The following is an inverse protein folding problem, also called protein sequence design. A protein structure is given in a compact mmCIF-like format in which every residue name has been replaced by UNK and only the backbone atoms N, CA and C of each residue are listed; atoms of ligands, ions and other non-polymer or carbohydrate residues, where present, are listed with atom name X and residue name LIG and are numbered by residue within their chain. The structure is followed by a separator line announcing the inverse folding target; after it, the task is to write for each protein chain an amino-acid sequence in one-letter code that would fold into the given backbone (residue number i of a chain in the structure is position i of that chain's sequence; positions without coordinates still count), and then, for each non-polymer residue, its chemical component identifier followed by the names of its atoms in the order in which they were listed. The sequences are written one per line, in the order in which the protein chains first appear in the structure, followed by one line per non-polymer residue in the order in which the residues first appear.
data_IF_108290083751
#
_entry.id   IF_108290083751
#
_cell.length_a   1.000
_cell.length_b   1.000
_cell.length_c   1.000
_cell.angle_alpha   90.00
_cell.angle_beta   90.00
_cell.angle_gamma   90.00
#
_symmetry.space_group_name_H-M   'P 1'
#
loop_
_entity.id
_entity.type
_entity.pdbx_description
1 polymer ?
#
# COMPACT_ATOMS: atom_id res chain seq x y z
N UNK A 1 4.62 -30.48 -0.98
CA UNK A 1 3.99 -29.40 0.02
C UNK A 1 3.93 -27.81 0.13
N UNK A 2 2.95 -27.84 1.06
CA UNK A 2 2.46 -26.06 0.62
C UNK A 2 3.32 -25.74 1.99
N UNK A 3 3.85 -24.37 1.22
CA UNK A 3 4.95 -23.11 1.70
C UNK A 3 4.29 -23.17 3.18
N UNK A 4 5.20 -22.99 4.14
CA UNK A 4 5.28 -22.68 5.18
C UNK A 4 4.01 -21.52 5.68
N UNK A 5 4.05 -20.97 4.84
CA UNK A 5 2.71 -19.66 5.41
C UNK A 5 1.28 -19.55 5.22
N UNK A 6 1.17 -21.28 4.27
CA UNK A 6 -0.26 -21.29 3.95
C UNK A 6 -0.67 -21.96 5.12
N UNK A 7 -1.92 -21.43 5.68
CA UNK A 7 -2.76 -22.41 6.44
C UNK A 7 -3.90 -23.28 6.07
N UNK A 8 -4.55 -24.40 6.82
CA UNK A 8 -5.41 -25.22 6.48
C UNK A 8 -6.00 -25.61 7.47
N UNK A 9 -7.14 -25.44 7.30
CA UNK A 9 -8.35 -25.77 8.70
C UNK A 9 -8.44 -27.21 8.79
N UNK A 10 -8.22 -27.81 10.03
CA UNK A 10 -8.96 -29.63 10.00
C UNK A 10 -10.57 -29.94 9.93
N UNK A 11 -10.75 -30.13 8.86
CA UNK A 11 -12.30 -31.07 8.47
C UNK A 11 -13.16 -30.95 9.84
N UNK A 12 -12.35 -31.92 10.90
CA UNK A 12 -12.90 -32.18 12.33
C UNK A 12 -13.71 -31.16 12.73
N UNK A 13 -12.60 -29.55 12.64
CA UNK A 13 -13.29 -28.55 13.15
C UNK A 13 -14.79 -28.22 12.66
N UNK A 14 -14.95 -29.01 11.40
CA UNK A 14 -16.28 -28.32 10.68
C UNK A 14 -16.87 -29.90 10.62
N UNK A 15 -17.12 -30.77 11.63
CA UNK A 15 -18.21 -31.96 11.69
C UNK A 15 -17.43 -33.10 10.88
N UNK A 16 -16.19 -32.66 9.79
CA UNK A 16 -16.04 -33.76 9.08
C UNK A 16 -15.86 -33.50 7.08
N UNK A 17 -17.19 -32.55 7.86
CA UNK A 17 -17.25 -31.53 6.04
C UNK A 17 -16.49 -30.10 6.16
N UNK A 18 -15.50 -30.30 4.89
CA UNK A 18 -15.64 -28.79 4.97
C UNK A 18 -16.53 -27.59 4.39
N UNK A 19 -17.54 -28.17 3.61
CA UNK A 19 -18.68 -27.03 3.09
C UNK A 19 -19.40 -26.35 4.28
N UNK A 20 -19.30 -26.55 5.18
CA UNK A 20 -20.01 -26.11 6.25
C UNK A 20 -19.81 -24.60 6.94
N UNK A 21 -18.78 -24.23 6.75
CA UNK A 21 -17.76 -23.37 7.45
C UNK A 21 -17.74 -22.11 6.95
N UNK A 22 -17.72 -21.99 5.57
CA UNK A 22 -17.51 -20.91 4.70
C UNK A 22 -17.99 -19.39 4.55
N UNK A 23 -18.16 -18.63 4.56
CA UNK A 23 -18.95 -17.17 4.28
C UNK A 23 -17.85 -16.95 3.13
N UNK A 24 -18.36 -16.83 2.08
CA UNK A 24 -18.28 -16.57 0.53
C UNK A 24 -17.88 -15.69 0.65
N UNK A 25 -18.98 -15.02 1.02
CA UNK A 25 -18.98 -13.43 0.72
C UNK A 25 -17.95 -12.53 1.66
N UNK A 26 -16.94 -12.89 2.67
CA UNK A 26 -15.99 -12.05 2.96
C UNK A 26 -14.65 -12.52 2.15
N UNK A 27 -14.66 -14.23 2.03
CA UNK A 27 -12.71 -14.20 1.86
C UNK A 27 -13.43 -15.31 0.25
N UNK A 28 -14.39 -15.01 -0.30
CA UNK A 28 -14.49 -15.49 -1.26
C UNK A 28 -13.48 -15.55 -2.41
N UNK A 29 -13.66 -16.10 -3.48
CA UNK A 29 -12.65 -15.83 -4.60
C UNK A 29 -12.91 -14.32 -5.44
N UNK A 30 -14.19 -14.04 -5.36
CA UNK A 30 -14.50 -12.35 -6.41
C UNK A 30 -14.08 -11.33 -5.00
N UNK A 31 -14.30 -11.86 -3.93
CA UNK A 31 -13.65 -10.64 -2.94
C UNK A 31 -12.13 -10.46 -3.04
N UNK A 32 -11.40 -12.11 -3.11
CA UNK A 32 -9.61 -11.91 -3.38
C UNK A 32 -9.26 -11.28 -4.84
N UNK A 33 -10.24 -11.48 -5.98
CA UNK A 33 -9.86 -10.61 -7.31
C UNK A 33 -9.84 -9.96 -7.58
N UNK A 34 -10.91 -9.00 -6.59
CA UNK A 34 -11.49 -7.43 -6.77
C UNK A 34 -10.29 -7.03 -6.11
N UNK A 35 -9.64 -7.28 -4.61
CA UNK A 35 -8.44 -6.57 -4.18
C UNK A 35 -6.68 -7.07 -4.91
N UNK A 36 -6.66 -7.72 -5.51
CA UNK A 36 -5.71 -7.78 -6.10
C UNK A 36 -5.93 -6.82 -7.30
N UNK A 37 -6.76 -7.15 -8.31
CA UNK A 37 -7.31 -6.24 -9.82
C UNK A 37 -6.97 -4.27 -8.89
N UNK A 38 -7.18 -4.30 -8.02
CA UNK A 38 -7.75 -3.25 -7.77
C UNK A 38 -6.08 -2.33 -7.15
N UNK A 39 -5.41 -3.58 -6.59
CA UNK A 39 -3.75 -3.58 -5.98
C UNK A 39 -3.20 -3.11 -7.56
N UNK A 40 -3.26 -3.78 -8.37
CA UNK A 40 -2.65 -4.16 -9.63
C UNK A 40 -3.28 -2.48 -10.39
N UNK A 41 -3.76 -2.57 -10.20
CA UNK A 41 -4.55 -1.21 -11.21
C UNK A 41 -3.66 0.45 -10.26
N UNK A 42 -3.70 0.19 -8.72
CA UNK A 42 -3.35 1.31 -8.18
C UNK A 42 -1.94 1.59 -8.30
N UNK A 43 -0.64 0.37 -8.25
CA UNK A 43 0.30 0.22 -8.11
C UNK A 43 0.80 0.42 -9.45
N UNK A 44 -0.15 0.17 -10.54
CA UNK A 44 0.36 0.47 -12.06
C UNK A 44 0.21 2.13 -12.26
N UNK A 45 -1.06 2.55 -11.84
CA UNK A 45 -1.14 4.08 -11.86
C UNK A 45 -0.61 4.89 -11.04
N UNK A 46 0.30 4.24 -9.43
CA UNK A 46 1.07 4.95 -8.82
C UNK A 46 2.42 5.12 -9.88
N UNK A 47 3.00 3.84 -10.69
CA UNK A 47 4.51 3.73 -10.96
C UNK A 47 4.23 4.82 -12.25
N UNK A 48 3.04 4.55 -13.10
CA UNK A 48 3.17 6.14 -14.21
C UNK A 48 3.02 7.28 -13.70
N UNK A 49 2.47 7.54 -12.53
CA UNK A 49 2.19 8.70 -12.01
C UNK A 49 3.76 9.37 -11.32
N UNK A 50 4.21 8.44 -10.70
CA UNK A 50 5.87 8.62 -10.29
C UNK A 50 6.69 8.88 -11.41
N UNK A 51 6.91 8.00 -12.41
CA UNK A 51 7.67 7.99 -13.93
C UNK A 51 7.19 9.55 -14.14
N UNK A 52 5.79 9.93 -14.52
CA UNK A 52 5.41 11.65 -15.24
C UNK A 52 6.14 12.64 -14.34
N UNK A 53 5.91 12.17 -12.53
CA UNK A 53 6.64 13.06 -11.68
C UNK A 53 8.11 13.45 -12.15
N UNK A 54 8.95 12.96 -12.28
CA UNK A 54 10.13 12.35 -12.66
C UNK A 54 10.61 12.87 -13.90
N UNK A 55 9.80 12.92 -14.96
CA UNK A 55 9.52 13.13 -16.19
C UNK A 55 9.80 15.38 -15.83
N UNK A 56 8.33 15.55 -15.42
CA UNK A 56 9.11 16.87 -15.56
C UNK A 56 9.55 17.91 -14.14
N UNK A 57 10.68 17.04 -13.62
CA UNK A 57 11.52 17.82 -12.11
C UNK A 57 12.43 18.12 -13.20
N UNK A 58 12.45 19.01 -13.77
CA UNK A 58 13.95 19.10 -14.48
C UNK A 58 14.97 20.10 -13.90
N UNK A 59 14.57 20.62 -12.78
CA UNK A 59 15.20 21.24 -11.68
C UNK A 59 15.29 21.11 -9.97
N UNK A 60 16.78 20.44 -10.42
CA UNK A 60 17.22 20.09 -9.16
C UNK A 60 17.45 19.01 -8.47
N UNK A 61 18.50 18.17 -8.78
CA UNK A 61 19.03 17.09 -8.46
C UNK A 61 18.83 15.58 -8.70
N UNK A 62 18.29 15.08 -9.35
CA UNK A 62 19.05 13.74 -8.80
C UNK A 62 19.35 12.80 -10.52
N UNK A 63 20.53 11.68 -10.21
CA UNK A 63 21.58 10.92 -11.33
C UNK A 63 20.84 9.87 -11.33
N UNK A 64 20.14 8.88 -12.36
CA UNK A 64 20.04 8.03 -12.59
C UNK A 64 19.95 8.16 -14.49
N UNK A 65 20.66 8.46 -14.94
CA UNK A 65 20.54 9.19 -16.24
C UNK A 65 20.37 8.19 -17.44
N UNK A 66 20.34 6.95 -17.49
CA UNK A 66 20.52 5.88 -18.62
C UNK A 66 19.47 5.27 -18.75
N UNK A 67 18.56 4.92 -17.88
CA UNK A 67 17.76 3.88 -18.21
C UNK A 67 16.02 4.95 -18.40
N UNK A 68 16.53 6.18 -17.07
CA UNK A 68 14.90 6.97 -17.54
C UNK A 68 15.08 7.66 -18.99
N UNK A 69 16.23 8.13 -19.05
CA UNK A 69 16.19 8.75 -20.85
C UNK A 69 15.92 7.44 -21.72
N UNK A 70 16.37 6.61 -21.84
CA UNK A 70 15.95 5.49 -22.95
C UNK A 70 13.89 5.22 -23.00
N UNK A 71 13.82 5.66 -21.93
CA UNK A 71 12.18 5.14 -21.54
C UNK A 71 11.70 6.28 -22.32
N UNK A 72 12.05 7.80 -21.71
CA UNK A 72 11.68 8.84 -22.26
C UNK A 72 11.81 9.20 -23.63
N UNK A 73 12.81 8.88 -24.27
CA UNK A 73 13.16 9.02 -25.56
C UNK A 73 12.10 8.40 -26.62
N UNK A 74 12.16 7.29 -26.04
CA UNK A 74 11.09 5.67 -27.04
C UNK A 74 9.46 6.17 -26.62
N UNK A 75 9.03 6.30 -25.19
CA UNK A 75 7.68 6.12 -25.01
C UNK A 75 7.18 7.76 -24.70
N UNK A 76 7.86 8.64 -24.19
CA UNK A 76 7.70 9.54 -23.88
C UNK A 76 7.77 11.11 -25.56
N UNK A 77 8.59 10.87 -26.09
CA UNK A 77 9.28 12.02 -26.69
C UNK A 77 8.05 12.09 -28.53
N UNK A 78 7.00 11.22 -28.53
CA UNK A 78 6.27 11.54 -29.72
C UNK A 78 5.28 12.15 -29.40
N UNK A 79 4.51 12.95 -27.72
CA UNK A 79 3.42 13.09 -27.64
C UNK A 79 3.48 14.63 -26.46
N UNK A 80 3.99 15.40 -26.88
CA UNK A 80 4.43 16.26 -25.94
C UNK A 80 2.72 17.10 -25.47
N UNK A 81 1.86 16.77 -26.36
CA UNK A 81 0.53 16.99 -26.27
C UNK A 81 -0.39 16.17 -24.67
N UNK A 82 0.13 15.00 -24.62
CA UNK A 82 -0.20 13.50 -24.09
C UNK A 82 0.07 13.95 -22.26
N UNK A 83 0.73 15.00 -22.22
CA UNK A 83 1.70 15.29 -21.10
C UNK A 83 0.44 16.06 -20.44
N UNK A 84 -0.51 17.16 -20.78
CA UNK A 84 -1.37 17.31 -19.99
C UNK A 84 -2.79 16.35 -19.50
N UNK A 85 -2.64 15.22 -20.07
CA UNK A 85 -4.00 14.22 -20.79
C UNK A 85 -3.89 12.67 -19.35
N UNK A 86 -2.80 12.52 -18.99
CA UNK A 86 -2.93 10.77 -18.11
C UNK A 86 -3.09 11.80 -16.57
N UNK A 87 -2.50 13.07 -15.91
CA UNK A 87 -2.63 13.17 -14.79
C UNK A 87 -3.77 13.61 -13.92
N UNK A 88 -4.71 14.19 -14.83
CA UNK A 88 -6.08 14.18 -14.46
C UNK A 88 -7.25 13.23 -14.59
N UNK A 89 -6.30 12.37 -15.37
CA UNK A 89 -6.84 10.27 -15.52
C UNK A 89 -6.53 10.15 -13.92
N UNK A 90 -5.18 9.99 -13.89
CA UNK A 90 -4.37 9.01 -12.71
C UNK A 90 -4.91 9.57 -11.30
N UNK A 91 -4.38 10.84 -11.53
CA UNK A 91 -5.03 11.38 -9.95
C UNK A 91 -6.55 10.81 -9.31
N UNK A 92 -7.10 10.90 -10.11
CA UNK A 92 -8.57 10.94 -9.87
C UNK A 92 -8.77 9.19 -9.64
N UNK A 93 -8.17 7.98 -10.68
CA UNK A 93 -7.96 6.74 -10.26
C UNK A 93 -7.31 6.30 -9.03
N UNK A 94 -5.68 7.08 -8.50
CA UNK A 94 -5.38 6.40 -7.80
C UNK A 94 -6.08 6.71 -6.31
N UNK A 95 -6.77 8.11 -6.55
CA UNK A 95 -7.19 8.64 -5.13
C UNK A 95 -8.53 7.50 -4.75
N UNK A 96 -9.34 7.36 -5.97
CA UNK A 96 -10.64 6.30 -6.18
C UNK A 96 -10.30 5.02 -5.45
N UNK A 97 -9.63 4.42 -6.09
CA UNK A 97 -9.01 3.02 -5.92
C UNK A 97 -8.09 2.81 -4.40
N UNK A 98 -7.82 3.80 -4.34
CA UNK A 98 -6.88 4.15 -2.56
C UNK A 98 -8.15 4.04 -1.30
N UNK A 99 -8.68 4.78 -2.11
CA UNK A 99 -9.81 5.23 -1.12
C UNK A 99 -11.16 3.74 -1.03
N UNK A 100 -10.98 3.47 -1.83
CA UNK A 100 -11.84 2.07 -1.74
C UNK A 100 -11.57 0.74 -0.84
N UNK A 101 -9.84 0.52 -1.76
CA UNK A 101 -9.34 0.28 -1.15
C UNK A 101 -9.07 0.04 0.46
N UNK A 102 -8.51 1.18 1.29
CA UNK A 102 -9.11 1.35 2.76
C UNK A 102 -10.12 1.29 3.41
N UNK A 103 -11.21 1.40 2.89
CA UNK A 103 -12.75 1.77 3.60
C UNK A 103 -13.22 -0.29 3.45
N UNK A 104 -12.93 -0.93 2.28
CA UNK A 104 -13.07 -2.21 2.09
C UNK A 104 -12.10 -3.58 2.67
N UNK A 105 -10.97 -2.80 2.77
CA UNK A 105 -10.15 -3.76 3.68
C UNK A 105 -10.49 -3.51 5.45
N UNK A 106 -10.80 -2.64 5.64
CA UNK A 106 -11.60 -2.25 7.02
C UNK A 106 -12.67 -2.87 7.46
N UNK A 107 -13.73 -2.92 6.24
CA UNK A 107 -14.83 -3.66 6.35
C UNK A 107 -14.55 -5.03 6.67
N UNK A 108 -13.55 -5.56 5.61
CA UNK A 108 -13.54 -7.07 5.22
C UNK A 108 -12.65 -7.99 6.72
N UNK A 109 -11.52 -6.77 7.44
CA UNK A 109 -11.23 -6.96 8.69
C UNK A 109 -12.56 -7.26 10.01
N UNK A 110 -12.78 -6.06 9.59
CA UNK A 110 -14.21 -6.14 10.68
C UNK A 110 -15.11 -7.32 11.08
N UNK A 111 -15.51 -7.34 9.86
CA UNK A 111 -16.06 -8.65 9.44
C UNK A 111 -15.66 -9.52 9.95
N UNK A 112 -14.18 -10.38 10.01
CA UNK A 112 -13.32 -11.48 9.97
C UNK A 112 -13.50 -11.54 11.32
N UNK A 113 -13.33 -10.11 12.22
CA UNK A 113 -13.57 -10.19 13.66
C UNK A 113 -14.72 -10.39 14.17
N UNK A 114 -15.84 -10.15 13.40
CA UNK A 114 -17.18 -10.53 13.80
C UNK A 114 -17.59 -12.25 13.87
N UNK A 115 -17.43 -12.70 12.53
CA UNK A 115 -17.48 -14.16 12.72
C UNK A 115 -16.06 -14.90 13.66
N UNK A 116 -14.91 -14.23 14.15
CA UNK A 116 -14.29 -14.53 15.20
C UNK A 116 -15.02 -14.78 16.30
N UNK A 117 -16.00 -13.67 16.82
CA UNK A 117 -16.97 -13.57 18.04
C UNK A 117 -18.13 -14.28 18.14
N UNK A 118 -18.33 -14.66 16.41
CA UNK A 118 -19.75 -15.87 16.55
C UNK A 118 -19.41 -16.67 16.77
N UNK A 119 -18.01 -17.46 17.05
CA UNK A 119 -17.45 -18.75 16.70
C UNK A 119 -17.23 -19.39 15.10
N UNK A 120 -17.35 -18.55 14.34
CA UNK A 120 -17.66 -19.23 12.84
C UNK A 120 -16.37 -19.30 12.04
N UNK A 121 -15.23 -18.10 12.59
CA UNK A 121 -13.89 -18.38 12.20
C UNK A 121 -12.85 -18.38 13.20
N UNK A 122 -12.00 -19.39 12.94
CA UNK A 122 -11.00 -19.28 14.46
C UNK A 122 -9.86 -17.74 13.73
N UNK A 123 -9.14 -17.55 14.95
CA UNK A 123 -8.11 -16.57 14.52
C UNK A 123 -6.82 -16.89 14.31
N UNK A 124 -7.20 -17.81 13.98
CA UNK A 124 -5.28 -18.63 12.93
C UNK A 124 -5.83 -19.34 11.68
N UNK A 125 -7.35 -19.49 11.61
CA UNK A 125 -7.84 -20.12 10.14
C UNK A 125 -7.59 -19.91 8.96
N UNK A 126 -7.72 -20.76 7.96
CA UNK A 126 -7.30 -20.48 6.96
C UNK A 126 -7.89 -19.07 6.36
N UNK A 127 -9.15 -18.87 6.59
CA UNK A 127 -10.31 -17.62 6.02
C UNK A 127 -9.78 -16.46 6.87
N UNK A 128 -9.21 -16.33 8.06
CA UNK A 128 -9.16 -15.13 9.03
C UNK A 128 -7.43 -14.81 8.14
N UNK A 129 -6.79 -15.84 8.31
CA UNK A 129 -5.64 -15.20 7.73
C UNK A 129 -5.25 -15.13 6.16
N UNK A 130 -6.45 -15.58 5.43
CA UNK A 130 -6.55 -15.22 4.16
C UNK A 130 -7.08 -13.48 4.14
N UNK A 131 -8.15 -13.09 4.87
CA UNK A 131 -8.47 -11.22 5.85
C UNK A 131 -7.05 -10.59 5.36
N UNK A 132 -6.21 -11.13 6.73
CA UNK A 132 -5.39 -11.00 7.15
C UNK A 132 -4.60 -10.20 6.00
N UNK A 133 -3.68 -11.11 4.83
CA UNK A 133 -3.03 -10.97 3.79
C UNK A 133 -4.25 -9.93 2.77
N UNK A 134 -5.03 -9.80 2.82
CA UNK A 134 -6.04 -9.26 1.77
C UNK A 134 -5.80 -7.77 2.03
N UNK A 135 -6.08 -7.18 3.32
CA UNK A 135 -5.61 -6.40 4.27
C UNK A 135 -4.18 -5.77 4.26
N UNK A 136 -3.48 -6.82 4.67
CA UNK A 136 -2.01 -6.16 3.85
C UNK A 136 -1.67 -5.73 2.84
N UNK A 137 -2.13 -6.80 1.93
CA UNK A 137 -2.52 -6.17 0.13
C UNK A 137 -2.86 -4.53 0.18
N UNK A 138 -4.27 -4.62 0.60
CA UNK A 138 -5.04 -3.39 0.58
C UNK A 138 -4.43 -2.13 1.13
N UNK A 139 -3.59 -2.20 2.19
CA UNK A 139 -2.76 -1.20 2.80
C UNK A 139 -1.63 -0.91 2.33
N UNK A 140 -0.51 -1.65 1.62
CA UNK A 140 0.65 -1.34 1.29
C UNK A 140 0.23 -0.56 -0.49
N UNK A 141 -0.64 -1.03 -0.93
CA UNK A 141 -0.81 -0.60 -2.07
C UNK A 141 -1.63 0.85 -1.90
N UNK A 142 -2.66 1.24 -0.88
CA UNK A 142 -2.66 2.55 -0.73
C UNK A 142 -2.11 2.90 -0.07
N UNK A 143 -0.98 2.74 0.79
CA UNK A 143 0.20 3.77 0.91
C UNK A 143 1.57 4.05 -0.15
N UNK A 144 1.34 3.12 -1.03
CA UNK A 144 2.23 3.76 -2.73
C UNK A 144 1.44 4.69 -3.41
N UNK A 145 0.25 4.42 -3.38
CA UNK A 145 -0.72 5.89 -4.03
C UNK A 145 -0.31 7.48 -2.92
N UNK A 146 -0.85 7.03 -1.70
CA UNK A 146 -0.28 8.01 -0.52
C UNK A 146 1.06 9.15 -1.23
N UNK A 147 1.84 8.48 -1.02
CA UNK A 147 3.43 8.54 -1.17
C UNK A 147 3.68 9.59 -2.78
N UNK A 148 2.72 8.56 -3.71
CA UNK A 148 2.51 9.20 -5.06
C UNK A 148 1.82 10.85 -5.02
N UNK A 149 0.89 10.52 -4.20
CA UNK A 149 0.09 11.73 -4.26
C UNK A 149 0.28 12.72 -3.35
N UNK A 150 1.54 12.76 -2.65
CA UNK A 150 1.92 13.62 -1.55
C UNK A 150 2.24 15.40 -1.51
N UNK A 151 2.37 15.76 -3.24
CA UNK A 151 1.90 17.03 -3.36
C UNK A 151 0.87 17.34 -3.73
N UNK A 152 -0.32 16.74 -3.84
CA UNK A 152 -1.84 17.00 -4.10
C UNK A 152 -2.53 17.08 -2.89
N UNK A 153 -2.09 16.22 -1.61
CA UNK A 153 -2.45 16.21 0.01
C UNK A 153 -1.70 17.77 0.74
N UNK A 154 -0.64 18.29 0.33
CA UNK A 154 0.15 19.28 1.01
C UNK A 154 -0.91 20.37 0.50
N UNK A 155 -1.76 20.72 -0.72
CA UNK A 155 -3.10 21.48 -1.19
C UNK A 155 -3.90 21.14 0.02
N UNK A 156 -4.69 20.64 -0.01
CA UNK A 156 -5.86 19.95 0.91
C UNK A 156 -6.10 19.21 1.73
N UNK A 157 -4.97 19.99 2.87
CA UNK A 157 -4.42 19.46 4.36
C UNK A 157 -5.37 18.62 5.26
N UNK A 158 -6.89 19.15 4.86
CA UNK A 158 -8.13 18.50 6.06
C UNK A 158 -8.17 17.30 5.46
N UNK A 159 -8.53 17.11 4.03
CA UNK A 159 -8.78 15.65 3.08
C UNK A 159 -7.42 14.86 3.73
N UNK A 160 -6.36 15.38 3.73
CA UNK A 160 -5.09 14.85 3.88
C UNK A 160 -5.17 14.16 5.34
N UNK A 161 -5.34 14.73 6.07
CA UNK A 161 -5.25 14.47 7.69
C UNK A 161 -6.77 13.45 8.23
N UNK A 162 -7.72 13.81 7.69
CA UNK A 162 -8.22 12.46 7.65
C UNK A 162 -8.40 11.15 7.13
N UNK A 163 -7.67 11.11 5.71
CA UNK A 163 -7.08 9.76 4.89
C UNK A 163 -5.94 9.37 6.21
N UNK A 164 -5.19 10.34 6.31
CA UNK A 164 -4.16 9.80 7.19
C UNK A 164 -4.53 9.05 8.71
N UNK A 165 -5.12 9.64 8.95
CA UNK A 165 -5.69 9.13 10.33
C UNK A 165 -6.30 7.76 10.03
N UNK A 166 -7.65 7.77 9.17
CA UNK A 166 -8.24 6.43 8.85
C UNK A 166 -6.99 5.62 8.36
N UNK A 167 -6.10 5.94 7.80
CA UNK A 167 -4.35 4.71 7.34
C UNK A 167 -4.04 4.87 8.51
N UNK A 168 -3.87 5.62 9.51
CA UNK A 168 -3.13 4.95 11.35
C UNK A 168 -3.66 4.43 11.90
N UNK A 169 -5.01 4.49 11.89
CA UNK A 169 -6.09 3.32 12.39
C UNK A 169 -6.54 2.03 11.82
N UNK A 170 -6.96 2.12 10.46
CA UNK A 170 -6.52 0.38 9.96
C UNK A 170 -4.96 -0.21 10.31
N UNK A 171 -3.89 0.40 10.00
CA UNK A 171 -2.72 -0.13 10.48
C UNK A 171 -2.64 -0.54 11.90
N UNK A 172 -2.92 -0.06 13.20
CA UNK A 172 -3.45 -0.45 14.06
C UNK A 172 -4.03 -1.46 14.27
N UNK A 173 -4.87 -1.55 14.20
CA UNK A 173 -6.08 -2.40 13.89
C UNK A 173 -5.89 -4.19 12.99
N UNK A 174 -5.07 -4.11 11.94
CA UNK A 174 -4.05 -5.04 11.35
C UNK A 174 -3.20 -5.27 12.04
N UNK A 175 -2.06 -4.65 12.52
CA UNK A 175 -0.99 -4.89 13.71
C UNK A 175 -1.61 -5.83 14.63
N UNK A 176 -2.72 -5.67 15.20
CA UNK A 176 -3.44 -5.49 16.96
C UNK A 176 -4.44 -7.63 16.09
N UNK A 177 -4.62 -7.37 14.72
CA UNK A 177 -5.42 -8.33 14.11
C UNK A 177 -3.97 -9.73 14.34
N UNK A 178 -3.50 -9.51 13.39
CA UNK A 178 -1.60 -10.26 13.32
C UNK A 178 -0.92 -10.38 14.60
N UNK A 179 -1.36 -9.66 14.95
CA UNK A 179 -0.47 -10.19 16.82
C UNK A 179 -1.34 -11.01 17.15
N UNK A 180 -2.76 -10.96 17.80
CA UNK A 180 -3.37 -11.76 18.30
C UNK A 180 -3.68 -12.93 17.09
N UNK A 181 -3.08 -13.47 15.93
CA UNK A 181 -3.09 -14.53 15.38
C UNK A 181 -1.54 -15.03 15.87
N UNK A 182 -0.74 -14.10 16.16
CA UNK A 182 0.73 -15.28 16.88
C UNK A 182 0.11 -15.52 17.98
N UNK A 183 -0.52 -14.94 18.71
CA UNK A 183 -0.35 -15.03 20.28
C UNK A 183 -1.93 -15.91 20.59
N UNK A 184 -2.84 -16.15 19.96
CA UNK A 184 -3.92 -17.28 20.30
C UNK A 184 -3.42 -18.82 19.66
N UNK A 185 -3.43 -19.30 20.33
CA UNK A 185 -2.87 -21.05 19.61
C UNK A 185 -3.71 -21.69 19.59
N UNK A 186 -4.09 -22.30 18.49
CA UNK A 186 -4.59 -23.28 17.53
C UNK A 186 -4.44 -24.17 18.37
N UNK A 187 -5.40 -24.78 18.90
CA UNK A 187 -5.67 -26.32 19.30
C UNK A 187 -6.53 -27.66 17.92
N UNK A 188 -5.62 -27.94 16.92
CA UNK A 188 -6.14 -28.61 15.93
C UNK A 188 -6.47 -30.03 16.74
N UNK A 189 -8.18 -30.14 16.63
CA UNK A 189 -8.76 -31.47 16.69
C UNK A 189 -8.57 -31.79 15.33
N UNK A 190 -7.41 -33.24 15.53
CA UNK A 190 -7.54 -34.19 14.07
C UNK A 190 -8.35 -35.08 14.43
N UNK A 191 -9.36 -35.91 15.04
CA UNK A 191 -10.10 -37.03 14.76
C UNK A 191 -11.35 -36.75 15.44
N UNK A 192 -12.82 -37.05 15.53
CA UNK A 192 -13.87 -37.09 16.09
C UNK A 192 -13.73 -37.68 17.54
N UNK A 193 -12.41 -38.56 17.43
CA UNK A 193 -12.10 -39.08 19.01
C UNK A 193 -10.69 -38.07 20.11
N UNK A 194 -10.79 -36.88 19.38
CA UNK A 194 -9.93 -35.98 20.50
C UNK A 194 -9.03 -36.20 20.25
N UNK A 195 -7.98 -37.03 19.63
CA UNK A 195 -6.69 -36.17 19.07
C UNK A 195 -6.34 -34.79 18.70
N UNK A 196 -5.17 -34.46 19.71
CA UNK A 196 -4.70 -32.80 19.82
C UNK A 196 -3.73 -32.41 19.32
N UNK A 197 -3.47 -32.21 17.36
CA UNK A 197 -2.50 -31.80 17.32
C UNK A 197 -2.13 -30.23 17.89
N UNK A 198 -1.05 -30.18 18.50
CA UNK A 198 -0.29 -28.99 18.66
C UNK A 198 0.57 -28.67 16.93
N UNK A 199 -0.27 -27.02 16.77
CA UNK A 199 0.11 -26.52 15.49
C UNK A 199 1.71 -26.24 15.79
N UNK A 200 2.21 -26.25 14.32
CA UNK A 200 3.82 -26.26 14.31
C UNK A 200 4.07 -24.49 14.75
N UNK A 201 5.15 -24.97 15.63
CA UNK A 201 5.79 -23.39 15.96
C UNK A 201 6.23 -22.64 14.48
N UNK A 202 6.56 -22.94 13.46
CA UNK A 202 6.57 -22.45 12.45
C UNK A 202 5.78 -21.59 11.83
N UNK A 203 4.68 -22.13 11.51
CA UNK A 203 3.68 -21.59 10.78
C UNK A 203 3.24 -20.38 11.94
N UNK A 204 3.30 -20.23 12.97
CA UNK A 204 2.99 -19.45 13.93
C UNK A 204 4.26 -18.08 13.52
N UNK A 205 5.19 -18.65 13.49
CA UNK A 205 6.39 -17.40 13.19
C UNK A 205 6.87 -16.86 11.83
N UNK A 206 5.64 -17.59 10.58
CA UNK A 206 5.63 -17.24 9.58
C UNK A 206 4.82 -15.92 9.35
N UNK A 207 4.03 -15.32 10.21
CA UNK A 207 3.28 -13.91 10.16
C UNK A 207 3.95 -13.09 11.11
N UNK A 208 5.57 -13.23 11.37
CA UNK A 208 6.39 -12.48 12.15
C UNK A 208 6.95 -11.74 10.78
N UNK A 209 7.25 -12.35 9.93
CA UNK A 209 7.53 -12.03 8.37
C UNK A 209 6.83 -10.66 7.29
N UNK A 210 5.94 -10.84 7.59
CA UNK A 210 4.63 -9.83 7.11
C UNK A 210 4.45 -8.87 7.98
N UNK A 211 4.41 -8.50 9.00
CA UNK A 211 4.47 -8.14 9.94
C UNK A 211 5.36 -6.78 10.37
N UNK A 212 6.52 -7.89 10.04
CA UNK A 212 7.98 -6.82 10.28
C UNK A 212 8.11 -5.60 9.24
N UNK A 213 7.56 -6.50 8.00
CA UNK A 213 7.42 -5.66 6.63
C UNK A 213 6.44 -4.72 6.53
N UNK A 214 5.16 -4.80 7.20
CA UNK A 214 3.93 -4.13 7.33
C UNK A 214 4.56 -2.80 8.53
N UNK A 215 5.15 -2.77 9.49
CA UNK A 215 5.94 -2.26 10.47
C UNK A 215 6.72 -0.92 9.41
N UNK A 216 7.73 -1.60 9.05
CA UNK A 216 8.24 -1.22 8.28
C UNK A 216 7.89 -0.21 7.26
N UNK A 217 6.98 -0.46 6.18
CA UNK A 217 6.42 -0.10 5.40
C UNK A 217 5.58 1.01 5.86
N UNK A 218 4.55 1.02 7.23
CA UNK A 218 3.95 2.02 7.52
C UNK A 218 4.62 3.09 7.95
N UNK A 219 6.49 2.73 8.42
CA UNK A 219 6.72 3.58 9.45
C UNK A 219 7.32 4.69 8.22
N UNK A 220 7.92 3.93 7.11
CA UNK A 220 8.38 4.89 5.75
C UNK A 220 7.84 5.33 5.18
N UNK A 221 6.53 5.34 5.06
CA UNK A 221 5.04 6.10 4.17
C UNK A 221 5.27 7.06 5.18
N UNK A 222 4.95 6.61 6.58
CA UNK A 222 4.37 7.98 7.39
C UNK A 222 5.07 9.35 7.35
N UNK A 223 7.06 8.41 7.51
CA UNK A 223 7.74 9.78 7.29
C UNK A 223 7.82 10.43 6.23
N UNK A 224 7.73 9.78 5.12
CA UNK A 224 8.01 10.27 3.87
C UNK A 224 6.62 11.71 3.67
N UNK A 225 5.43 10.94 4.27
CA UNK A 225 3.75 12.15 4.08
C UNK A 225 4.19 13.34 5.10
N UNK A 226 4.15 13.29 5.99
CA UNK A 226 5.02 13.59 7.46
C UNK A 226 5.75 14.73 7.22
N UNK A 227 7.05 14.37 7.11
CA UNK A 227 8.15 15.36 7.10
C UNK A 227 7.77 16.40 5.92
N UNK A 228 7.92 17.40 6.23
CA UNK A 228 7.34 18.87 5.78
C UNK A 228 9.10 19.21 5.58
N UNK A 229 9.80 19.24 4.56
CA UNK A 229 11.11 19.97 4.46
C UNK A 229 11.02 21.10 4.62
N UNK A 230 11.47 21.83 5.64
CA UNK A 230 11.56 23.07 6.25
C UNK A 230 12.44 23.86 4.71
N UNK A 231 11.60 24.71 4.16
CA UNK A 231 12.38 25.07 3.24
C UNK A 231 12.97 26.57 3.98
N UNK A 232 14.27 26.51 4.44
CA UNK A 232 14.96 27.29 4.28
C UNK A 232 14.72 28.51 2.87
N UNK A 233 13.73 29.79 3.16
CA UNK A 233 13.92 30.67 2.37
C UNK A 233 15.00 30.89 2.01
N UNK A 234 16.18 30.56 1.06
CA UNK A 234 16.87 31.50 -0.06
C UNK A 234 16.27 32.58 0.28
N UNK A 235 16.55 33.87 0.89
CA UNK A 235 16.21 35.16 0.79
C UNK A 235 16.62 35.32 -1.06
N UNK A 236 16.06 36.07 -1.60
CA UNK A 236 16.83 36.10 -3.18
C UNK A 236 17.68 37.76 -2.55
N UNK A 237 19.03 37.02 -2.34
CA UNK A 237 20.15 38.91 -2.68
C UNK A 237 20.19 39.48 -4.07
N UNK A 238 18.84 40.09 -3.32
CA UNK A 238 18.55 41.43 -4.58
C UNK A 238 19.98 41.75 -5.08
N UNK A 239 20.71 41.77 -6.01
CA UNK A 239 21.91 41.99 -6.51
C UNK A 239 21.27 43.60 -7.10
N UNK A 240 21.51 44.27 -5.99
CA UNK A 240 21.89 46.40 -5.84
C UNK A 240 22.90 46.25 -6.35
N UNK A 241 23.50 46.43 -8.04
CA UNK A 241 24.42 47.13 -8.33
C UNK A 241 24.06 48.60 -7.75
N UNK A 242 24.92 49.15 -7.16
CA UNK A 242 24.96 50.42 -7.30
C UNK A 242 26.32 50.78 -6.33
N UNK A 243 27.05 51.97 -6.83
CA UNK A 243 28.22 52.33 -6.48
C UNK A 243 28.16 53.31 -4.67
N UNK A 244 28.98 53.34 -3.94
CA UNK A 244 30.33 54.16 -3.70
C UNK A 244 30.96 54.09 -2.70
N UNK A 245 32.29 54.96 -2.39
CA UNK A 245 33.12 55.05 -1.98
C UNK A 245 33.18 55.70 -0.36
N UNK A 246 33.99 55.08 0.53
CA UNK A 246 33.66 55.73 1.89
C UNK A 246 34.24 54.80 3.08
N UNK A 247 35.43 55.96 3.65
CA UNK A 247 36.33 54.94 4.54
C UNK A 247 35.45 55.20 6.30
N UNK A 248 35.72 53.87 7.19
CA UNK A 248 35.27 54.12 8.41
C UNK A 248 35.28 52.49 9.02
N UNK A 249 36.35 52.77 9.77
CA UNK A 249 36.91 51.48 10.40
C UNK A 249 35.71 51.54 11.69
N UNK A 250 34.97 49.80 11.94
CA UNK A 250 35.08 49.30 13.37
C UNK A 250 35.68 47.29 12.99
N UNK A 251 35.96 47.32 14.17
CA UNK A 251 36.00 45.69 14.22
C UNK A 251 34.94 44.90 14.96
N UNK A 252 34.19 44.72 13.80
CA UNK A 252 33.12 43.61 14.44
C UNK A 252 33.81 42.23 14.87
N UNK A 253 33.17 41.51 16.09
CA UNK A 253 33.65 40.37 16.76
C UNK A 253 33.30 39.66 15.62
N UNK A 254 34.37 38.53 15.62
CA UNK A 254 34.16 37.53 14.43
C UNK A 254 33.64 36.31 15.71
N UNK A 255 32.13 36.48 15.28
CA UNK A 255 31.47 35.48 15.69
C UNK A 255 31.84 33.90 14.92
N UNK A 256 32.78 33.08 15.13
CA UNK A 256 32.98 31.80 14.62
C UNK A 256 31.63 30.90 14.76
N UNK A 257 31.66 30.77 13.16
CA UNK A 257 30.03 29.65 13.19
C UNK A 257 30.85 28.76 12.92
N UNK A 258 30.84 28.19 14.18
CA UNK A 258 31.16 26.59 14.05
C UNK A 258 29.81 25.76 12.94
N UNK A 259 31.33 25.70 11.43
CA UNK A 259 30.24 24.70 10.42
C UNK A 259 29.97 23.39 11.89
N UNK A 260 29.09 22.83 11.55
CA UNK A 260 28.96 21.77 12.32
C UNK A 260 29.05 20.49 11.54
N UNK A 261 29.84 20.15 11.38
CA UNK A 261 30.43 18.89 10.56
C UNK A 261 30.34 17.96 11.47
N UNK A 262 28.51 17.13 11.11
CA UNK A 262 28.36 16.12 12.28
C UNK A 262 28.90 14.87 11.35
N UNK A 263 29.63 14.00 11.81
CA UNK A 263 30.52 13.07 12.29
C UNK A 263 28.94 12.17 11.13
N UNK A 264 28.94 12.08 10.19
CA UNK A 264 27.54 10.64 9.84
C UNK A 264 27.95 9.02 10.62
N UNK A 265 27.38 8.93 11.45
CA UNK A 265 27.80 7.52 11.97
C UNK A 265 27.04 6.58 11.01
N UNK A 266 27.12 5.70 9.99
CA UNK A 266 26.89 4.76 9.07
C UNK A 266 25.62 4.96 9.11
N UNK A 267 24.83 4.11 10.13
CA UNK A 267 23.33 4.12 10.43
C UNK A 267 22.16 5.41 10.10
N UNK A 268 22.97 6.89 10.82
CA UNK A 268 22.51 7.36 10.45
C UNK A 268 22.00 7.81 9.42
N UNK A 269 23.35 8.05 8.75
CA UNK A 269 22.67 7.91 6.74
C UNK A 269 22.17 7.12 6.32
N UNK A 270 21.83 5.55 7.00
CA UNK A 270 21.19 4.98 5.61
C UNK A 270 19.43 5.05 6.97
N UNK A 271 19.60 5.36 7.67
CA UNK A 271 18.25 5.59 8.44
C UNK A 271 17.83 6.81 7.67
N UNK A 272 18.51 8.16 7.25
CA UNK A 272 18.28 9.18 6.53
C UNK A 272 17.82 8.46 4.86
N UNK A 273 19.06 7.82 4.60
CA UNK A 273 18.23 7.47 3.05
C UNK A 273 16.85 6.67 2.86
N UNK A 274 16.99 5.45 4.14
CA UNK A 274 15.40 4.69 3.85
C UNK A 274 14.12 5.34 3.98
N UNK A 275 13.91 6.82 5.13
CA UNK A 275 12.99 6.84 6.17
C UNK A 275 12.58 8.54 5.22
N UNK A 276 14.03 9.05 4.42
CA UNK A 276 13.57 10.37 4.07
C UNK A 276 13.65 10.75 2.35
N UNK A 277 13.55 9.24 1.53
CA UNK A 277 13.91 9.37 0.07
C UNK A 277 12.80 8.91 -0.39
N UNK A 278 11.59 9.36 -0.88
CA UNK A 278 10.04 9.06 -1.08
C UNK A 278 10.18 8.24 -2.54
N UNK A 279 11.46 7.73 -2.98
CA UNK A 279 11.67 6.84 -4.13
C UNK A 279 11.73 5.38 -3.80
N UNK A 280 12.78 5.40 -2.46
CA UNK A 280 12.92 4.16 -1.98
C UNK A 280 12.01 3.54 -1.47
N UNK A 281 11.06 4.83 -0.25
CA UNK A 281 9.69 4.46 0.30
C UNK A 281 8.74 3.73 -0.24
N UNK A 282 8.48 4.54 -1.72
CA UNK A 282 7.71 3.91 -2.81
C UNK A 282 8.17 2.58 -3.27
N UNK A 283 9.59 2.00 -3.84
CA UNK A 283 9.87 0.65 -4.11
C UNK A 283 9.85 -0.31 -2.74
N UNK A 284 9.78 0.20 -1.33
CA UNK A 284 9.36 -0.75 -0.79
C UNK A 284 8.13 -1.24 -0.54
N UNK A 285 7.18 -0.10 -0.70
CA UNK A 285 5.86 -0.40 -0.95
C UNK A 285 5.35 -1.28 -1.84
N UNK A 286 6.12 -1.23 -2.98
CA UNK A 286 5.87 -2.26 -4.36
C UNK A 286 6.18 -3.31 -4.32
N UNK A 287 7.67 -4.12 -3.32
CA UNK A 287 7.84 -4.88 -2.99
C UNK A 287 6.76 -5.46 -1.64
N UNK A 288 6.05 -4.97 -1.23
CA UNK A 288 5.52 -5.27 -0.10
C UNK A 288 3.70 -5.41 -0.78
N UNK A 289 3.73 -4.53 -2.07
CA UNK A 289 2.56 -4.97 -2.50
C UNK A 289 2.78 -6.17 -3.37
N UNK A 290 3.86 -6.59 -3.55
CA UNK A 290 3.84 -7.93 -4.60
C UNK A 290 3.66 -9.17 -3.60
N UNK A 291 5.27 -8.86 -2.56
CA UNK A 291 4.78 -9.86 -1.47
C UNK A 291 3.34 -10.56 -0.75
N UNK A 292 2.66 -9.49 -0.74
CA UNK A 292 1.09 -9.24 -0.09
C UNK A 292 0.37 -10.10 -1.28
N UNK A 293 0.47 -9.82 -2.54
CA UNK A 293 -0.17 -10.19 -3.84
C UNK A 293 0.27 -11.82 -3.94
N UNK A 294 1.48 -12.29 -3.77
CA UNK A 294 1.89 -13.69 -3.57
C UNK A 294 1.33 -14.29 -2.20
N UNK A 295 1.32 -14.20 -1.30
CA UNK A 295 0.78 -14.74 -0.07
C UNK A 295 -1.01 -14.51 -0.05
N UNK A 296 -1.51 -14.14 -0.48
CA UNK A 296 -3.07 -13.99 -0.73
C UNK A 296 -3.19 -15.09 -1.62
N UNK A 297 -3.02 -15.13 -3.29
CA UNK A 297 -2.81 -16.14 -4.03
C UNK A 297 -2.26 -17.44 -3.25
N UNK A 298 -1.28 -17.49 -3.15
CA UNK A 298 -0.50 -18.58 -2.59
C UNK A 298 -1.51 -19.30 -1.15
N UNK A 299 -2.06 -18.61 -0.37
CA UNK A 299 -3.07 -18.73 0.87
C UNK A 299 -4.27 -19.34 0.33
N UNK A 300 -4.55 -18.65 -0.90
CA UNK A 300 -6.27 -19.01 -1.71
C UNK A 300 -6.09 -20.11 -2.51
N UNK A 301 -5.16 -20.21 -3.36
CA UNK A 301 -5.21 -21.41 -4.38
C UNK A 301 -4.19 -22.42 -4.69
N UNK A 302 -3.78 -22.63 -2.78
CA UNK A 302 -2.53 -23.94 -2.25
C UNK A 302 -3.63 -25.11 -1.95
N UNK A 303 -3.65 -26.10 -2.44
CA UNK A 303 -4.09 -27.32 -2.15
C UNK A 303 -3.89 -28.17 -0.99
N UNK A 304 -4.25 -28.89 -0.14
CA UNK A 304 -3.73 -29.56 1.01
C UNK A 304 -3.43 -31.23 0.50
N UNK A 305 -2.52 -31.65 0.71
CA UNK A 305 -1.82 -32.66 0.50
C UNK A 305 -2.85 -34.17 1.29
N UNK A 306 -3.20 -33.94 1.80
CA UNK A 306 -4.98 -34.91 2.28
C UNK A 306 -6.15 -33.92 2.33
N UNK A 307 -6.53 -34.14 1.37
CA UNK A 307 -7.75 -33.48 1.22
C UNK A 307 -9.15 -33.70 1.87
N UNK A 308 -9.17 -34.95 2.95
CA UNK A 308 -10.33 -35.69 3.96
C UNK A 308 -9.64 -35.20 4.79
N UNK A 309 -8.30 -34.66 5.50
CA UNK A 309 -7.99 -34.10 6.87
C UNK A 309 -8.25 -32.60 6.98
N UNK A 310 -7.72 -32.13 6.07
CA UNK A 310 -7.67 -31.03 5.72
C UNK A 310 -8.30 -30.03 5.03
N UNK A 311 -9.01 -29.13 4.87
CA UNK A 311 -10.22 -27.71 3.95
C UNK A 311 -9.27 -26.90 3.68
N UNK A 312 -9.06 -26.95 2.39
CA UNK A 312 -8.50 -25.78 1.48
C UNK A 312 -9.61 -24.64 1.27
N UNK A 313 -8.78 -23.67 0.74
CA UNK A 313 -10.04 -22.65 0.30
C UNK A 313 -10.50 -22.47 -0.91
N UNK A 314 -10.82 -23.46 -1.71
CA UNK A 314 -10.89 -23.87 -2.94
C UNK A 314 -12.29 -24.92 -3.59
N UNK A 315 -12.75 -25.12 -2.01
CA UNK A 315 -14.30 -26.16 -2.30
C UNK A 315 -15.42 -25.54 -3.42
N UNK A 316 -15.98 -26.86 -3.91
CA UNK A 316 -16.87 -26.38 -4.68
C UNK A 316 -18.19 -24.92 -4.27
N UNK A 317 -18.72 -25.16 -2.97
CA UNK A 317 -19.35 -23.91 -2.29
C UNK A 317 -18.85 -22.56 -2.28
N UNK A 318 -17.35 -22.45 -2.25
CA UNK A 318 -16.34 -21.00 -1.72
C UNK A 318 -16.03 -20.38 -3.28
N UNK A 319 -16.24 -21.02 -4.77
CA UNK A 319 -16.76 -20.76 -5.92
C UNK A 319 -17.27 -20.44 -6.36
N UNK A 320 -18.74 -20.10 -5.35
CA UNK A 320 -20.23 -19.72 -5.79
C UNK A 320 -19.93 -18.34 -5.57
N UNK A 321 -20.73 -17.47 -6.31
CA UNK A 321 -20.55 -16.05 -6.41
C UNK A 321 -21.59 -15.43 -5.37
N UNK A 322 -21.60 -15.22 -4.41
CA UNK A 322 -22.40 -14.38 -3.76
C UNK A 322 -22.54 -12.80 -3.76
N UNK A 323 -23.32 -12.08 -3.04
CA UNK A 323 -23.28 -11.03 -3.07
C UNK A 323 -22.73 -10.07 -3.01
N UNK A 324 -21.32 -10.32 -1.73
CA UNK A 324 -20.40 -9.65 -1.53
C UNK A 324 -19.40 -10.01 -2.65
N UNK A 325 -18.97 -11.00 -2.73
CA UNK A 325 -18.33 -11.39 -3.92
C UNK A 325 -18.36 -9.77 -4.99
N UNK A 326 -19.95 -10.17 -5.85
CA UNK A 326 -19.90 -9.49 -6.93
C UNK A 326 -20.26 -8.15 -6.52
N UNK A 327 -20.40 -8.00 -5.54
CA UNK A 327 -20.54 -6.02 -5.08
C UNK A 327 -18.90 -5.58 -5.06
N UNK A 328 -17.92 -6.42 -4.67
CA UNK A 328 -16.59 -6.03 -4.10
C UNK A 328 -15.98 -5.91 -5.85
N UNK A 329 -16.41 -6.68 -7.00
CA UNK A 329 -15.87 -7.04 -8.01
C UNK A 329 -16.66 -5.63 -9.09
N UNK A 330 -18.10 -5.05 -8.59
CA UNK A 330 -18.63 -3.75 -9.16
C UNK A 330 -17.98 -2.83 -8.67
N UNK A 331 -17.55 -2.65 -7.16
CA UNK A 331 -17.19 -1.62 -6.84
C UNK A 331 -15.99 -1.13 -7.72
N UNK A 332 -15.02 -1.86 -8.49
CA UNK A 332 -14.43 -1.38 -9.45
C UNK A 332 -14.52 -0.23 -10.02
N UNK A 333 -15.64 -0.40 -10.47
CA UNK A 333 -16.10 0.11 -11.69
C UNK A 333 -16.27 1.89 -11.19
N UNK A 334 -16.20 2.48 -10.05
CA UNK A 334 -16.61 3.77 -9.77
C UNK A 334 -15.35 4.39 -9.68
N UNK A 335 -13.86 4.16 -9.38
CA UNK A 335 -13.20 5.06 -9.40
C UNK A 335 -12.30 5.23 -11.22
N UNK A 336 -12.94 4.42 -11.69
CA UNK A 336 -12.47 3.85 -13.28
C UNK A 336 -13.33 4.88 -13.91
N UNK A 337 -14.49 4.89 -13.73
CA UNK A 337 -15.66 5.71 -14.25
C UNK A 337 -15.25 7.27 -13.78
N UNK A 338 -14.58 7.30 -12.51
CA UNK A 338 -14.52 8.67 -12.26
C UNK A 338 -13.28 9.49 -12.96
N UNK A 339 -12.52 8.61 -12.66
CA UNK A 339 -10.97 8.97 -13.86
C UNK A 339 -11.12 9.11 -15.75
N UNK A 340 -12.34 8.38 -15.85
CA UNK A 340 -12.47 8.70 -16.99
C UNK A 340 -13.23 9.97 -17.37
N UNK A 341 -14.19 10.31 -16.71
CA UNK A 341 -15.06 11.41 -16.75
C UNK A 341 -13.82 12.53 -16.83
N UNK A 342 -13.05 12.73 -15.27
CA UNK A 342 -12.02 13.74 -15.32
C UNK A 342 -10.87 13.77 -16.59
N UNK A 343 -10.68 12.38 -16.79
CA UNK A 343 -10.59 12.68 -18.53
C UNK A 343 -10.76 13.55 -19.69
N UNK A 344 -12.08 13.04 -19.60
CA UNK A 344 -12.82 13.49 -20.81
C UNK A 344 -13.07 15.07 -20.83
N UNK A 345 -13.50 15.66 -19.66
CA UNK A 345 -13.55 17.11 -19.24
C UNK A 345 -12.25 17.79 -19.30
N UNK A 346 -11.04 17.22 -19.20
CA UNK A 346 -9.47 18.02 -19.46
C UNK A 346 -9.61 17.97 -21.22
N UNK A 347 -9.84 16.57 -21.83
CA UNK A 347 -9.49 16.81 -23.23
C UNK A 347 -11.01 17.91 -23.66
N UNK A 348 -11.66 18.24 -23.06
CA UNK A 348 -12.71 18.78 -23.96
C UNK A 348 -12.45 20.39 -23.31
N UNK A 349 -11.31 20.79 -22.00
CA UNK A 349 -10.96 21.71 -22.19
C UNK A 349 -10.12 22.42 -22.81
N UNK A 350 -9.16 21.02 -22.93
CA UNK A 350 -8.06 22.11 -24.13
C UNK A 350 -8.43 21.99 -25.52
N UNK A 351 -9.47 21.20 -25.95
CA UNK A 351 -10.17 21.69 -27.01
C UNK A 351 -10.79 22.98 -27.54
N UNK A 352 -11.21 23.80 -26.81
CA UNK A 352 -11.90 24.92 -26.63
C UNK A 352 -11.11 26.08 -26.32
N UNK A 353 -9.77 25.72 -25.53
CA UNK A 353 -9.19 26.54 -25.09
C UNK A 353 -7.97 26.88 -26.31
N UNK A 354 -8.03 26.00 -27.39
CA UNK A 354 -7.17 26.21 -29.32
C UNK A 354 -8.01 27.00 -30.02
N UNK A 355 -9.05 27.10 -29.46
CA UNK A 355 -9.90 28.33 -30.55
C UNK A 355 -9.86 29.27 -30.35
N UNK A 356 -8.97 30.51 -29.41
CA UNK A 356 -8.75 31.38 -29.28
C UNK A 356 -7.96 31.98 -29.88
#
# INVERSE_FOLDING_TARGET
MPAPWVLFDSSAAYGGDCTTGADTDIAGVGVVLSFVLASIMTTTASILAMILDQAFDAKGQFTIRAPVRFIRDRILDTEWKKNYAWRPFLDPLIIGLGDQQLITGYAVLLSGWIKVFKNAFEVQGAHFVLVLYICALSSSSHLAALITLRKYFRRYRLIAKIRLTLVIVFACFLLASMLAAISMPELIPLTPQGALEKQSRAQRLAFLVPMFFIIVGFSTALVCIMWTPQRQTASPRGTNIWKHDGRGAHPRLETRSRSMTVPANFGIGLFYILFLNPLVAFIIQLILALLSTILVLSQKFSVPEEPGKWCGLQDQGENEWGFGQTLSVVMLLLPAMSAAQAYLEGRQHIQEGGKL
#
